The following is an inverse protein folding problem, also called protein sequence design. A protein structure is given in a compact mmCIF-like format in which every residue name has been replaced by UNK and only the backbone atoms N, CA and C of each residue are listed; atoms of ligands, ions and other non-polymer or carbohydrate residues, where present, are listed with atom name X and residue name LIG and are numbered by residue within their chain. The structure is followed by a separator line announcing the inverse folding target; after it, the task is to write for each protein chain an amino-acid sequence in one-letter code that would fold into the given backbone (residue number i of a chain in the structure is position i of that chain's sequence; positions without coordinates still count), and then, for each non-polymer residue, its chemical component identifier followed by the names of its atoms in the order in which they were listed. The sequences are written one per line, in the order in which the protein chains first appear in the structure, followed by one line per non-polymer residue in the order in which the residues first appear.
data_IF_167073794535
#
_entry.id   IF_167073794535
#
_cell.length_a   1.000
_cell.length_b   1.000
_cell.length_c   1.000
_cell.angle_alpha   90.00
_cell.angle_beta   90.00
_cell.angle_gamma   90.00
#
_symmetry.space_group_name_H-M   'P 1'
#
loop_
_entity.id
_entity.type
_entity.pdbx_description
1 polymer ?
#
# COMPACT_ATOMS: atom_id res chain seq x y z
N UNK A 1 11.95 3.15 25.10
CA UNK A 1 12.31 2.53 23.96
C UNK A 1 10.95 3.00 22.92
N UNK A 2 10.73 3.54 21.48
CA UNK A 2 9.92 3.85 20.85
C UNK A 2 10.23 2.83 19.29
N UNK A 3 9.12 3.08 18.91
CA UNK A 3 9.24 2.49 17.32
C UNK A 3 8.48 3.30 16.26
N UNK A 4 9.33 3.36 15.39
CA UNK A 4 8.67 4.44 14.01
C UNK A 4 7.36 4.02 13.42
N UNK A 5 6.41 4.64 12.76
CA UNK A 5 5.71 4.28 12.54
C UNK A 5 4.88 4.48 11.24
N UNK A 6 5.19 3.14 9.96
CA UNK A 6 4.71 3.38 8.32
C UNK A 6 3.61 3.44 8.01
N UNK A 7 2.93 3.91 7.38
CA UNK A 7 1.57 4.21 6.87
C UNK A 7 2.02 3.93 5.54
N UNK A 8 1.29 2.66 5.65
CA UNK A 8 1.12 2.07 3.96
C UNK A 8 0.01 2.04 3.24
N UNK A 9 -0.50 1.70 2.11
CA UNK A 9 -1.86 1.99 1.71
C UNK A 9 -1.62 1.00 0.26
N UNK A 10 -3.20 0.28 0.24
CA UNK A 10 -3.14 -0.79 -0.85
C UNK A 10 -4.12 -0.42 -1.86
N UNK A 11 -3.37 -0.03 -3.12
CA UNK A 11 -4.20 0.65 -4.19
C UNK A 11 -4.57 -0.67 -5.31
N UNK A 12 -5.45 -0.71 -5.62
CA UNK A 12 -5.82 -1.65 -6.78
C UNK A 12 -6.28 -0.75 -7.64
N UNK A 13 -5.89 -1.51 -9.01
CA UNK A 13 -6.51 -0.72 -10.15
C UNK A 13 -6.70 -1.74 -11.29
N UNK A 14 -8.54 -1.88 -11.62
CA UNK A 14 -8.43 -3.15 -12.45
C UNK A 14 -7.66 -4.54 -12.20
N UNK A 15 -8.08 -4.72 -10.86
CA UNK A 15 -7.41 -5.72 -10.17
C UNK A 15 -5.89 -6.06 -9.78
N UNK A 16 -5.24 -5.13 -10.13
CA UNK A 16 -4.09 -5.15 -9.72
C UNK A 16 -3.70 -4.21 -8.85
N UNK A 17 -2.83 -4.54 -7.75
CA UNK A 17 -2.08 -4.21 -7.01
C UNK A 17 -1.07 -3.17 -7.26
N UNK A 18 -0.81 -2.02 -6.45
CA UNK A 18 0.35 -0.71 -6.69
C UNK A 18 1.66 -1.63 -5.58
N UNK A 19 2.67 -1.71 -6.36
CA UNK A 19 3.80 -1.93 -5.07
C UNK A 19 4.58 -1.57 -5.77
N UNK A 20 6.19 -1.69 -4.61
CA UNK A 20 7.21 -1.14 -4.78
C UNK A 20 8.22 -1.94 -4.63
N UNK A 21 9.33 -1.87 -5.31
CA UNK A 21 10.26 -2.34 -4.81
C UNK A 21 11.68 -1.63 -4.02
N UNK A 22 12.01 -2.03 -2.73
CA UNK A 22 13.17 -1.62 -2.09
C UNK A 22 14.18 -2.36 -2.40
N UNK A 23 15.23 -1.42 -1.86
CA UNK A 23 16.82 -1.53 -1.46
C UNK A 23 16.82 -3.13 -1.40
N UNK A 24 16.22 -3.84 -0.61
CA UNK A 24 16.15 -5.11 -0.16
C UNK A 24 15.77 -6.34 -1.50
N UNK A 25 15.15 -5.82 -2.55
CA UNK A 25 14.97 -6.93 -3.24
C UNK A 25 13.78 -7.25 -3.05
N UNK A 26 13.10 -6.65 -1.70
CA UNK A 26 11.71 -6.93 -1.76
C UNK A 26 10.23 -5.83 -2.32
N UNK A 27 9.43 -6.31 -2.41
CA UNK A 27 8.07 -5.88 -3.31
C UNK A 27 7.51 -5.10 -1.65
N UNK A 28 6.87 -3.94 -1.74
CA UNK A 28 6.31 -3.66 -0.64
C UNK A 28 5.12 -2.58 -1.11
N UNK A 29 4.47 -2.32 -0.01
CA UNK A 29 2.93 -1.65 -0.05
C UNK A 29 3.51 0.01 -0.35
N UNK A 30 3.43 1.09 -1.14
CA UNK A 30 3.55 2.36 -1.27
C UNK A 30 2.78 3.17 0.53
N UNK A 31 4.27 3.70 0.48
CA UNK A 31 3.58 4.96 1.88
C UNK A 31 4.79 5.21 2.43
N UNK A 32 4.98 5.78 3.73
CA UNK A 32 6.04 6.25 4.67
C UNK A 32 5.38 6.56 5.95
N UNK A 33 6.98 7.13 6.52
CA UNK A 33 6.67 7.26 7.98
C UNK A 33 5.86 8.28 8.29
N UNK A 34 5.10 8.06 9.48
CA UNK A 34 4.23 9.38 10.16
C UNK A 34 5.24 10.26 10.34
N UNK A 35 4.69 11.68 10.46
CA UNK A 35 5.82 12.65 11.03
C UNK A 35 4.78 13.67 11.72
N UNK A 36 5.11 14.15 12.33
CA UNK A 36 4.38 14.97 12.86
C UNK A 36 3.89 16.17 12.42
N UNK A 37 2.49 16.38 12.70
CA UNK A 37 1.38 17.33 12.12
C UNK A 37 0.58 17.29 10.91
N UNK A 38 0.88 15.72 10.80
CA UNK A 38 -0.25 14.70 9.48
C UNK A 38 -1.42 13.99 10.43
N UNK A 39 -2.10 13.46 9.91
CA UNK A 39 -2.95 12.75 10.63
C UNK A 39 -2.59 11.21 9.60
N UNK A 40 -2.78 10.11 9.60
CA UNK A 40 -2.02 8.43 9.25
C UNK A 40 -2.89 8.71 7.32
N UNK A 41 -3.98 8.99 7.55
CA UNK A 41 -4.63 9.16 6.17
C UNK A 41 -4.33 10.15 5.70
N UNK A 42 -4.06 11.01 6.15
CA UNK A 42 -2.64 12.29 5.23
C UNK A 42 -1.76 11.60 4.64
N UNK A 43 -1.13 11.22 5.66
CA UNK A 43 0.43 10.21 5.22
C UNK A 43 0.24 9.59 4.36
N UNK A 44 -1.06 8.81 4.24
CA UNK A 44 -0.62 7.45 2.90
C UNK A 44 -0.59 8.06 1.88
N UNK A 45 -1.56 9.35 1.61
CA UNK A 45 -2.26 9.36 0.36
C UNK A 45 -0.81 10.53 -0.26
N UNK A 46 -0.76 11.02 0.90
CA UNK A 46 0.82 12.23 0.50
C UNK A 46 1.96 11.42 -0.25
N UNK A 47 2.38 10.24 1.01
CA UNK A 47 3.56 9.35 0.55
C UNK A 47 3.22 8.74 -1.09
N UNK A 48 2.11 8.22 -1.16
CA UNK A 48 1.62 7.60 -2.51
C UNK A 48 1.74 8.74 -3.60
N UNK A 49 1.44 9.74 -3.72
CA UNK A 49 1.33 11.09 -4.59
C UNK A 49 2.72 10.85 -5.28
N UNK A 50 3.57 11.13 -3.60
CA UNK A 50 5.11 11.65 -3.61
C UNK A 50 5.73 10.74 -4.69
N UNK A 51 5.91 9.10 -4.10
CA UNK A 51 6.57 8.06 -5.13
C UNK A 51 5.71 7.14 -5.90
N UNK A 52 4.44 7.73 -6.39
CA UNK A 52 4.47 7.23 -8.11
C UNK A 52 3.37 8.09 -8.64
N UNK A 53 3.29 9.29 -8.29
CA UNK A 53 2.30 10.30 -8.87
C UNK A 53 0.81 10.13 -8.87
N UNK A 54 0.29 8.74 -8.50
CA UNK A 54 -1.13 8.64 -8.23
C UNK A 54 -1.55 9.61 -6.77
N UNK A 55 -2.76 9.39 -7.43
CA UNK A 55 -3.18 10.68 -6.29
C UNK A 55 -4.80 9.24 -6.09
N UNK A 56 -4.64 9.40 -4.59
CA UNK A 56 -5.45 8.77 -3.78
C UNK A 56 -6.52 9.11 -2.89
N UNK A 57 -7.47 8.64 -2.62
CA UNK A 57 -8.49 8.86 -1.25
C UNK A 57 -7.99 7.43 -0.30
N UNK A 58 -7.95 7.98 0.96
CA UNK A 58 -7.66 6.96 2.06
C UNK A 58 -8.96 6.70 2.43
N UNK A 59 -8.81 5.01 2.53
CA UNK A 59 -10.19 4.23 2.73
C UNK A 59 -9.99 4.13 4.44
N UNK A 60 -10.86 3.12 4.92
CA UNK A 60 -10.47 2.32 5.90
C UNK A 60 -9.23 1.57 6.26
N UNK A 61 -8.97 0.98 7.62
CA UNK A 61 -7.96 0.66 8.02
C UNK A 61 -7.62 -0.67 7.77
N UNK A 62 -6.82 -1.33 7.19
CA UNK A 62 -6.71 -2.82 7.31
C UNK A 62 -6.20 -3.77 8.44
N UNK A 63 -5.37 -2.72 8.74
CA UNK A 63 -4.30 -3.73 9.84
C UNK A 63 -3.12 -2.96 10.56
N UNK A 64 -2.77 -3.56 11.71
CA UNK A 64 -1.78 -2.93 12.41
C UNK A 64 -0.90 -3.87 12.59
N UNK A 65 0.38 -3.83 12.31
CA UNK A 65 1.57 -4.93 13.12
C UNK A 65 2.86 -4.66 13.04
N UNK A 66 3.45 -5.62 14.14
CA UNK A 66 5.01 -4.80 13.97
C UNK A 66 5.84 -6.01 13.06
N UNK A 67 6.73 -4.96 12.49
CA UNK A 67 7.38 -5.79 11.59
C UNK A 67 8.75 -5.54 11.81
N UNK A 68 9.34 -6.63 12.19
CA UNK A 68 10.95 -7.06 12.68
C UNK A 68 11.98 -6.65 11.02
N UNK A 69 12.35 -5.92 10.37
CA UNK A 69 13.18 -6.16 9.30
C UNK A 69 14.82 -6.43 9.78
N UNK A 70 15.12 -8.01 9.40
CA UNK A 70 15.96 -8.87 10.04
C UNK A 70 17.28 -7.99 9.72
N UNK A 71 17.16 -7.41 8.48
CA UNK A 71 18.48 -7.22 7.62
C UNK A 71 18.99 -6.18 8.67
N UNK A 72 18.53 -4.75 9.03
CA UNK A 72 18.99 -3.98 9.80
C UNK A 72 18.64 -3.94 11.24
N UNK A 73 18.32 -5.41 11.67
CA UNK A 73 17.54 -5.75 12.78
C UNK A 73 16.53 -4.13 13.51
N UNK A 74 15.76 -3.75 13.17
CA UNK A 74 14.59 -2.64 12.88
C UNK A 74 13.19 -2.98 13.32
N UNK A 75 12.77 -2.65 14.10
CA UNK A 75 10.96 -3.31 14.63
C UNK A 75 10.71 -1.74 14.38
N UNK A 76 9.02 -1.72 13.11
CA UNK A 76 8.62 -0.59 12.73
C UNK A 76 7.23 -1.59 12.97
N UNK A 77 6.41 -0.07 13.86
CA UNK A 77 4.78 -0.36 13.43
C UNK A 77 4.15 0.15 11.91
N UNK A 78 3.31 -0.84 11.02
CA UNK A 78 3.29 -0.84 9.94
C UNK A 78 1.72 -0.84 10.18
N UNK A 79 0.64 0.62 9.69
CA UNK A 79 -0.47 0.46 9.66
C UNK A 79 -0.83 0.60 8.53
N UNK A 80 -2.08 -0.12 7.36
CA UNK A 80 -2.21 -0.34 6.78
C UNK A 80 -3.73 0.18 6.50
N UNK A 81 -4.03 0.92 4.92
CA UNK A 81 -5.23 1.19 4.68
C UNK A 81 -5.66 1.05 3.58
N UNK A 82 -7.04 0.90 3.30
CA UNK A 82 -7.32 0.75 1.55
C UNK A 82 -7.42 2.26 0.80
N UNK A 83 -7.04 2.12 -0.35
CA UNK A 83 -7.37 3.54 -0.94
C UNK A 83 -7.66 3.24 -1.90
N UNK A 84 -8.46 4.67 -2.93
CA UNK A 84 -9.01 4.02 -4.04
C UNK A 84 -8.54 5.25 -5.21
N UNK A 85 -7.90 4.94 -5.94
CA UNK A 85 -7.80 6.55 -7.25
C UNK A 85 -9.13 6.83 -7.32
N UNK A 86 -8.11 8.26 -7.34
CA UNK A 86 -9.20 9.39 -7.58
C UNK A 86 -9.43 9.27 -8.95
N UNK A 87 -10.66 10.31 -9.33
CA UNK A 87 -11.29 10.58 -10.93
C UNK A 87 -9.81 10.89 -11.64
N UNK A 88 -9.63 10.60 -12.86
CA UNK A 88 -8.39 10.89 -13.56
C UNK A 88 -7.65 10.55 -13.61
N UNK A 89 -7.62 9.46 -13.18
CA UNK A 89 -6.11 8.43 -12.64
C UNK A 89 -6.19 7.39 -13.35
N UNK A 90 -6.74 6.57 -13.83
CA UNK A 90 -7.06 5.25 -14.09
C UNK A 90 -5.82 4.87 -15.31
N UNK A 91 -6.16 6.24 -16.05
CA UNK A 91 -4.71 5.86 -17.03
C UNK A 91 -3.60 6.13 -17.01
N UNK A 92 -3.58 6.79 -15.95
CA UNK A 92 -2.36 7.59 -15.77
C UNK A 92 -0.75 6.01 -14.79
N UNK A 93 0.21 6.30 -15.86
CA UNK A 93 1.46 4.78 -15.29
C UNK A 93 1.70 5.79 -14.34
N UNK A 94 1.90 4.54 -13.42
CA UNK A 94 2.67 4.96 -11.98
C UNK A 94 4.23 4.77 -12.21
N UNK A 95 4.99 6.19 -11.54
CA UNK A 95 5.99 6.11 -11.65
C UNK A 95 6.90 6.00 -10.66
N UNK A 96 8.42 5.56 -10.98
CA UNK A 96 9.17 5.24 -9.58
C UNK A 96 9.76 6.25 -9.23
N UNK A 97 9.60 6.58 -7.60
CA UNK A 97 10.55 7.76 -7.54
C UNK A 97 12.37 7.48 -6.63
N UNK A 98 12.90 8.50 -6.86
CA UNK A 98 14.31 8.04 -7.13
C UNK A 98 14.82 7.24 -5.44
N UNK A 99 13.93 7.01 -4.64
CA UNK A 99 13.70 5.95 -3.48
C UNK A 99 13.50 4.58 -3.80
N UNK A 100 13.50 4.56 -5.30
CA UNK A 100 12.77 3.04 -5.19
C UNK A 100 13.18 2.75 -6.76
N UNK A 101 13.15 1.19 -6.83
CA UNK A 101 13.85 0.77 -7.99
C UNK A 101 13.17 0.25 -9.32
N UNK A 102 11.78 0.09 -8.68
CA UNK A 102 10.42 -0.46 -9.13
C UNK A 102 9.20 -0.41 -8.99
N UNK A 103 8.44 0.00 -10.03
CA UNK A 103 7.08 0.11 -9.61
C UNK A 103 6.51 -0.64 -10.85
N UNK A 104 5.54 -1.44 -10.00
CA UNK A 104 4.45 -2.11 -10.74
C UNK A 104 3.13 -2.85 -9.88
N UNK A 105 2.43 -3.09 -10.98
CA UNK A 105 1.20 -3.56 -10.85
C UNK A 105 1.01 -4.94 -10.86
N UNK A 106 0.60 -5.98 -10.18
CA UNK A 106 0.46 -7.18 -10.05
C UNK A 106 -1.19 -7.76 -9.46
N UNK A 107 -0.94 -8.71 -10.24
CA UNK A 107 -2.58 -9.14 -9.65
C UNK A 107 -2.79 -10.37 -8.75
N UNK A 108 -3.36 -10.30 -7.82
CA UNK A 108 -3.70 -10.96 -6.68
C UNK A 108 -2.79 -12.35 -6.71
N UNK A 109 -3.01 -13.26 -8.17
CA UNK A 109 -2.32 -14.25 -8.49
C UNK A 109 -0.97 -14.16 -8.28
N UNK A 110 -0.02 -12.97 -9.08
CA UNK A 110 1.02 -12.93 -8.98
C UNK A 110 1.85 -12.35 -7.76
N UNK A 111 0.92 -11.87 -6.70
CA UNK A 111 1.33 -11.50 -5.38
C UNK A 111 1.65 -12.78 -4.27
N UNK A 112 1.56 -14.12 -5.13
CA UNK A 112 1.83 -14.75 -3.95
C UNK A 112 3.22 -15.68 -4.28
N UNK A 113 4.33 -15.12 -4.91
CA UNK A 113 4.93 -15.58 -5.97
C UNK A 113 5.73 -14.26 -6.04
N UNK A 114 5.69 -13.76 -5.04
CA UNK A 114 6.73 -12.36 -4.75
C UNK A 114 7.20 -12.18 -3.67
N UNK A 115 8.24 -11.77 -3.53
CA UNK A 115 9.11 -11.44 -2.32
C UNK A 115 8.49 -10.28 -1.42
N UNK A 116 7.79 -10.68 -0.50
CA UNK A 116 6.74 -9.62 -0.12
C UNK A 116 5.96 -9.69 1.81
N UNK A 117 7.04 -9.16 2.81
CA UNK A 117 6.25 -9.60 4.07
C UNK A 117 5.10 -9.63 4.09
N UNK A 118 4.68 -10.63 4.84
CA UNK A 118 3.58 -11.19 5.18
C UNK A 118 2.68 -10.70 5.54
N UNK A 119 2.88 -9.63 6.52
CA UNK A 119 1.55 -8.60 6.62
C UNK A 119 1.22 -7.94 5.74
N UNK A 120 2.06 -7.13 4.75
CA UNK A 120 1.31 -6.74 3.43
C UNK A 120 0.40 -7.87 2.88
N UNK A 121 0.93 -9.06 2.66
CA UNK A 121 0.10 -10.23 2.16
C UNK A 121 -1.49 -9.85 2.26
N UNK A 122 -1.33 -10.04 3.69
CA UNK A 122 -2.43 -9.70 4.88
C UNK A 122 -3.78 -8.85 4.33
N UNK A 123 -2.73 -7.56 4.38
CA UNK A 123 -3.88 -6.21 4.27
C UNK A 123 -3.99 -6.30 2.07
N UNK A 124 -3.53 -7.15 1.68
CA UNK A 124 -3.73 -7.02 0.18
C UNK A 124 -5.45 -7.88 -0.20
N UNK A 125 -4.69 -9.15 0.98
CA UNK A 125 -5.73 -10.10 0.92
C UNK A 125 -7.23 -9.35 1.26
N UNK A 126 -7.12 -8.57 2.28
CA UNK A 126 -8.19 -7.90 3.36
C UNK A 126 -8.61 -6.92 2.04
N UNK A 127 -8.27 -6.09 1.45
CA UNK A 127 -8.71 -5.34 0.69
C UNK A 127 -8.75 -5.83 -0.52
N UNK A 128 -8.21 -7.08 -1.43
CA UNK A 128 -9.35 -7.51 -2.32
C UNK A 128 -10.82 -7.80 -1.67
N UNK A 129 -10.35 -8.45 -0.78
CA UNK A 129 -12.03 -9.29 -0.39
C UNK A 129 -13.25 -8.28 0.12
N UNK A 130 -12.75 -7.19 0.77
CA UNK A 130 -13.57 -5.39 0.53
C UNK A 130 -14.16 -5.46 -0.68
N UNK A 131 -13.49 -5.04 -1.45
CA UNK A 131 -13.64 -4.53 -2.84
C UNK A 131 -14.71 -5.55 -3.43
N UNK A 132 -14.07 -6.95 -3.71
CA UNK A 132 -15.30 -7.78 -4.15
C UNK A 132 -16.60 -7.59 -3.40
N UNK A 133 -16.53 -8.30 -1.94
CA UNK A 133 -17.35 -7.74 -1.40
C UNK A 133 -18.88 -6.53 -1.74
N UNK A 134 -18.12 -5.49 -1.77
CA UNK A 134 -18.57 -4.25 -1.76
C UNK A 134 -19.16 -4.11 -3.80
N UNK A 135 -18.25 -4.50 -4.08
CA UNK A 135 -18.80 -5.03 -5.93
C UNK A 135 -20.18 -5.65 -5.61
N UNK A 136 -20.39 -7.36 -5.21
CA UNK A 136 -21.26 -8.10 -5.12
C UNK A 136 -22.17 -8.09 -4.37
N UNK A 137 -22.44 -7.00 -3.16
CA UNK A 137 -23.42 -6.71 -2.90
C UNK A 137 -23.94 -5.20 -3.33
N UNK A 138 -23.75 -4.23 -4.22
CA UNK A 138 -24.08 -3.84 -5.08
C UNK A 138 -24.98 -4.51 -5.15
N UNK A 139 -26.84 -4.20 -4.85
CA UNK A 139 -27.90 -4.80 -5.84
C UNK A 139 -27.80 -3.97 -6.62
N UNK A 140 -28.57 -4.78 -7.44
CA UNK A 140 -29.21 -3.54 -8.52
C UNK A 140 -30.61 -3.35 -8.16
N UNK A 141 -30.45 -2.24 -7.50
CA UNK A 141 -31.41 -1.39 -7.49
C UNK A 141 -32.45 -1.13 -8.32
#
# INVERSE_FOLDING_TARGET
MTFPVSIKGVVLRADRVLLLRNDRDEWELPGGRLEVGETPEQCVAHEIAEETGWRVTTGPILDCWLYHVAQVDRHVVVVTYGATLEQGQDELAPVASAEHAQVGLFTHAEVEDLPLPAGYRRSIAAWYARSSAGTSSQPTE
#
